data_IF_715433149936
#
_entry.id   IF_715433149936
#
_cell.length_a   1.000
_cell.length_b   1.000
_cell.length_c   1.000
_cell.angle_alpha   90.00
_cell.angle_beta   90.00
_cell.angle_gamma   90.00
#
_symmetry.space_group_name_H-M   'P 1'
#
loop_
_entity.id
_entity.type
_entity.pdbx_description
1 polymer ?
#
# COMPACT_ATOMS: atom_id res chain seq x y z
N UNK A 1 8.67 -10.79 -15.73
CA UNK A 1 7.05 -10.78 -15.40
C UNK A 1 6.75 -9.22 -15.82
N UNK A 2 5.58 -8.85 -16.07
CA UNK A 2 4.62 -7.73 -16.42
C UNK A 2 3.70 -6.81 -15.17
N UNK A 3 3.98 -5.85 -15.54
CA UNK A 3 3.11 -4.94 -14.35
C UNK A 3 1.74 -5.08 -14.37
N UNK A 4 1.35 -5.78 -15.04
CA UNK A 4 -0.31 -6.43 -15.46
C UNK A 4 -0.67 -7.91 -14.46
N UNK A 5 0.49 -8.07 -13.80
CA UNK A 5 0.29 -9.32 -13.43
C UNK A 5 -0.04 -9.08 -11.51
N UNK A 6 1.17 -8.41 -11.64
CA UNK A 6 1.74 -8.08 -9.74
C UNK A 6 0.04 -7.37 -9.29
N UNK A 7 -0.25 -6.25 -10.54
CA UNK A 7 -1.59 -5.68 -10.32
C UNK A 7 -2.74 -6.33 -10.03
N UNK A 8 -2.76 -7.96 -10.63
CA UNK A 8 -3.90 -8.97 -10.40
C UNK A 8 -4.04 -9.61 -9.30
N UNK A 9 -3.05 -9.51 -8.91
CA UNK A 9 -2.50 -10.50 -7.67
C UNK A 9 -3.19 -9.47 -6.29
N UNK A 10 -2.51 -8.26 -6.46
CA UNK A 10 -3.18 -7.30 -5.57
C UNK A 10 -4.38 -6.73 -4.97
N UNK A 11 -4.96 -6.73 -6.69
CA UNK A 11 -6.10 -6.50 -6.12
C UNK A 11 -7.13 -7.69 -6.04
N UNK A 12 -6.58 -8.96 -6.40
CA UNK A 12 -7.56 -10.05 -5.68
C UNK A 12 -6.87 -9.92 -4.32
N UNK A 13 -6.06 -9.98 -3.94
CA UNK A 13 -6.21 -9.61 -2.00
C UNK A 13 -6.80 -8.47 -1.59
N UNK A 14 -6.85 -7.63 -2.42
CA UNK A 14 -7.29 -6.03 -1.82
C UNK A 14 -9.21 -6.51 -1.35
N UNK A 15 -9.03 -7.40 -2.80
CA UNK A 15 -10.67 -7.87 -2.89
C UNK A 15 -11.19 -8.50 -1.51
N UNK A 16 -10.27 -9.58 -1.46
CA UNK A 16 -10.33 -10.82 -0.09
C UNK A 16 -10.18 -10.16 1.17
N UNK A 17 -9.28 -9.42 1.46
CA UNK A 17 -9.27 -8.38 2.00
C UNK A 17 -10.92 -7.44 2.80
N UNK A 18 -11.03 -7.25 1.57
CA UNK A 18 -12.73 -6.91 1.65
C UNK A 18 -13.62 -7.66 1.99
N UNK A 19 -13.41 -8.67 1.56
CA UNK A 19 -14.59 -9.78 1.81
C UNK A 19 -14.35 -10.35 3.49
N UNK A 20 -13.64 -9.81 4.23
CA UNK A 20 -13.40 -10.51 5.54
C UNK A 20 -12.23 -11.78 5.09
N UNK A 21 -11.67 -12.01 4.11
CA UNK A 21 -10.77 -13.16 4.16
C UNK A 21 -9.72 -12.56 3.97
N UNK A 22 -8.80 -12.62 5.20
CA UNK A 22 -7.71 -12.52 5.81
C UNK A 22 -6.55 -13.61 5.26
N UNK A 23 -6.76 -15.00 5.12
CA UNK A 23 -6.35 -15.97 4.87
C UNK A 23 -5.76 -16.12 3.32
N UNK A 24 -6.86 -15.60 2.72
CA UNK A 24 -7.03 -15.67 1.07
C UNK A 24 -6.11 -14.33 0.69
N UNK A 25 -6.24 -13.76 1.39
CA UNK A 25 -5.20 -12.32 0.75
C UNK A 25 -3.51 -12.43 1.29
N UNK A 26 -3.24 -13.95 2.17
CA UNK A 26 -1.82 -13.77 2.79
C UNK A 26 -1.60 -15.02 1.59
N UNK A 27 -2.63 -15.74 0.94
CA UNK A 27 -2.00 -16.58 -0.14
C UNK A 27 -2.15 -16.18 -1.04
N UNK A 28 -2.30 -14.84 -1.45
CA UNK A 28 -2.31 -14.41 -2.75
C UNK A 28 -1.05 -13.42 -2.42
N UNK A 29 -0.66 -12.75 -1.52
CA UNK A 29 1.08 -12.51 -1.24
C UNK A 29 1.56 -13.64 -1.46
N UNK A 30 1.58 -15.03 -1.19
CA UNK A 30 2.99 -16.20 -1.03
C UNK A 30 2.79 -15.98 -2.25
N UNK A 31 1.97 -16.18 -3.58
CA UNK A 31 2.19 -16.51 -4.89
C UNK A 31 2.70 -15.62 -5.24
N UNK A 32 2.70 -14.05 -4.84
CA UNK A 32 3.90 -13.26 -5.57
C UNK A 32 4.99 -13.96 -5.36
N UNK A 33 5.70 -14.54 -3.71
CA UNK A 33 7.22 -14.73 -3.61
C UNK A 33 7.24 -15.81 -3.92
N UNK A 34 6.39 -16.88 -4.14
CA UNK A 34 6.61 -18.39 -4.51
C UNK A 34 7.00 -18.44 -6.69
N UNK A 35 7.29 -17.32 -6.94
CA UNK A 35 7.47 -17.72 -8.05
C UNK A 35 8.67 -18.74 -8.76
N UNK A 36 8.40 -18.88 -9.90
CA UNK A 36 9.84 -20.24 -10.34
C UNK A 36 10.76 -19.85 -10.44
N UNK A 37 11.33 -18.48 -10.67
CA UNK A 37 12.32 -17.88 -10.67
C UNK A 37 12.98 -17.18 -9.35
N UNK A 38 14.51 -16.72 -8.78
CA UNK A 38 14.41 -15.99 -7.87
C UNK A 38 14.32 -14.66 -7.89
N UNK A 39 13.30 -14.36 -8.16
CA UNK A 39 13.18 -12.99 -8.25
C UNK A 39 11.53 -12.37 -7.04
N UNK A 40 11.10 -13.47 -5.85
CA UNK A 40 10.22 -13.39 -4.97
C UNK A 40 10.46 -12.11 -4.72
N UNK A 41 11.60 -11.74 -4.17
CA UNK A 41 12.00 -10.17 -3.30
C UNK A 41 11.52 -9.25 -4.06
N UNK A 42 12.11 -9.29 -5.49
CA UNK A 42 11.66 -8.21 -6.47
C UNK A 42 10.08 -7.98 -6.84
N UNK A 43 9.41 -9.17 -6.50
CA UNK A 43 7.78 -9.08 -6.58
C UNK A 43 7.33 -8.60 -5.87
N UNK A 44 7.52 -8.33 -4.63
CA UNK A 44 7.48 -8.13 -3.31
C UNK A 44 7.72 -6.38 -2.94
N UNK A 45 8.47 -6.01 -3.44
CA UNK A 45 8.87 -5.00 -3.86
C UNK A 45 8.13 -3.98 -4.45
N UNK A 46 7.88 -4.28 -6.11
CA UNK A 46 6.80 -3.89 -6.97
C UNK A 46 5.85 -3.94 -6.50
N UNK A 47 5.06 -4.94 -5.86
CA UNK A 47 4.24 -4.76 -5.12
C UNK A 47 3.90 -3.91 -3.83
N UNK A 48 4.70 -3.67 -3.25
CA UNK A 48 4.69 -2.70 -2.11
C UNK A 48 4.70 -1.56 -3.00
N UNK A 49 5.58 -0.85 -4.44
CA UNK A 49 5.72 0.23 -4.72
C UNK A 49 4.23 0.42 -5.41
N UNK A 50 3.44 -0.51 -5.74
CA UNK A 50 2.16 -0.43 -6.64
C UNK A 50 1.08 0.00 -5.45
N UNK A 51 1.21 -0.70 -4.19
CA UNK A 51 0.02 -0.23 -3.02
C UNK A 51 0.63 0.99 -2.60
N UNK A 52 1.58 1.69 -2.35
CA UNK A 52 2.12 3.38 -1.99
C UNK A 52 1.15 4.04 -3.20
N UNK A 53 2.13 3.70 -4.60
CA UNK A 53 1.21 4.36 -5.57
C UNK A 53 -0.09 4.61 -5.63
N UNK A 54 -0.73 3.36 -5.55
CA UNK A 54 -2.57 3.37 -5.40
C UNK A 54 -3.01 3.85 -4.06
N UNK A 55 -2.48 3.98 -2.96
CA UNK A 55 -2.87 4.70 -1.66
C UNK A 55 -2.82 5.86 -1.63
N UNK A 56 -1.67 6.57 -2.48
CA UNK A 56 -1.07 8.21 -2.82
C UNK A 56 -2.23 8.59 -3.59
N UNK A 57 -2.54 7.89 -5.14
CA UNK A 57 -4.04 8.38 -5.88
C UNK A 57 -5.04 8.55 -4.93
N UNK A 58 -5.73 7.48 -4.47
CA UNK A 58 -6.65 7.23 -3.63
C UNK A 58 -6.86 8.27 -2.64
N UNK A 59 -5.63 8.53 -2.06
CA UNK A 59 -5.46 10.12 -0.80
C UNK A 59 -5.49 11.64 -1.19
N UNK A 60 -5.35 11.24 -2.45
CA UNK A 60 -5.64 12.62 -3.51
C UNK A 60 -6.73 13.07 -3.96
N UNK A 61 -7.61 11.76 -4.51
CA UNK A 61 -8.75 11.99 -4.77
C UNK A 61 -9.56 12.25 -3.91
N UNK A 62 -9.49 11.61 -2.96
CA UNK A 62 -10.05 11.96 -1.69
C UNK A 62 -10.05 13.21 -1.10
N UNK A 63 -9.21 13.84 -1.03
CA UNK A 63 -8.80 15.30 -0.83
C UNK A 63 -9.34 16.42 -1.24
N UNK A 64 -9.52 15.75 -2.89
CA UNK A 64 -10.33 16.61 -3.98
C UNK A 64 -11.16 16.71 -4.15
N UNK A 65 -11.74 15.79 -3.73
CA UNK A 65 -13.21 15.25 -3.27
C UNK A 65 -13.86 15.92 -2.15
N UNK A 66 -13.15 16.10 -1.43
CA UNK A 66 -13.14 16.94 -0.36
C UNK A 66 -13.36 18.38 -0.25
N UNK A 67 -13.42 18.97 -1.33
CA UNK A 67 -12.73 20.33 -1.49
C UNK A 67 -11.35 20.89 -0.61
N UNK A 68 -10.79 19.94 -0.11
CA UNK A 68 -9.53 20.32 0.78
C UNK A 68 -8.49 20.38 -0.11
N UNK A 69 -8.39 21.95 -0.90
CA UNK A 69 -7.49 22.54 -1.66
C UNK A 69 -6.26 23.29 -1.05
N UNK A 70 -5.71 22.11 0.02
CA UNK A 70 -4.27 22.48 0.84
C UNK A 70 -3.75 21.51 1.13
N UNK A 71 -2.73 21.51 1.75
CA UNK A 71 -1.43 20.22 2.24
C UNK A 71 -2.37 19.42 2.72
N UNK A 72 -2.01 18.07 2.05
CA UNK A 72 -2.47 17.02 2.50
C UNK A 72 -1.74 16.35 3.93
N UNK A 73 -2.18 16.61 5.14
CA UNK A 73 -1.61 16.22 6.32
C UNK A 73 -2.14 14.34 6.57
N UNK A 74 -1.65 13.59 6.42
CA UNK A 74 -1.54 12.13 6.88
C UNK A 74 -1.23 12.09 8.34
N UNK A 75 -1.94 11.10 9.22
CA UNK A 75 -1.35 10.98 10.28
C UNK A 75 -1.75 9.60 10.48
N UNK A 76 -0.59 8.87 11.29
CA UNK A 76 -1.20 7.67 12.08
C UNK A 76 -1.82 7.72 12.73
N UNK A 77 -2.97 7.10 13.18
CA UNK A 77 -3.47 6.90 14.40
C UNK A 77 -3.68 5.72 15.13
N UNK A 78 -3.57 5.42 16.61
CA UNK A 78 -4.42 4.04 17.37
C UNK A 78 -5.43 3.76 17.21
N UNK A 79 -5.80 2.74 17.64
CA UNK A 79 -7.15 2.16 17.57
C UNK A 79 -7.98 3.69 18.15
N UNK A 80 -7.95 4.16 19.02
CA UNK A 80 -8.71 4.87 19.50
C UNK A 80 -8.57 6.57 18.61
N UNK A 81 -7.69 6.38 17.43
CA UNK A 81 -7.48 7.85 16.82
C UNK A 81 -6.18 8.46 16.88
N UNK A 82 -6.08 8.44 18.18
CA UNK A 82 -4.82 9.27 18.87
C UNK A 82 -3.51 9.14 17.62
N UNK A 83 -2.90 10.19 16.96
CA UNK A 83 -1.80 10.80 17.04
C UNK A 83 -0.38 9.99 17.16
N UNK A 84 -0.10 8.89 16.38
CA UNK A 84 1.08 8.29 16.87
C UNK A 84 2.36 9.22 16.19
N UNK A 85 3.10 9.72 16.95
CA UNK A 85 4.60 9.58 16.45
C UNK A 85 5.29 8.84 15.51
N UNK A 86 5.69 9.54 14.40
CA UNK A 86 6.08 8.27 13.08
C UNK A 86 7.61 7.77 13.57
N UNK A 87 8.29 8.77 14.75
CA UNK A 87 9.85 7.90 14.73
C UNK A 87 9.22 6.46 15.85
N UNK A 88 8.01 6.68 16.59
CA UNK A 88 7.15 5.48 17.74
C UNK A 88 7.10 4.41 17.19
N UNK A 89 6.51 4.35 15.83
CA UNK A 89 6.27 3.62 14.58
C UNK A 89 7.31 2.63 14.49
N UNK A 90 7.22 1.30 14.14
CA UNK A 90 8.04 0.25 14.28
C UNK A 90 8.86 0.11 12.87
N UNK A 91 10.07 -0.11 12.52
CA UNK A 91 10.79 0.66 11.51
C UNK A 91 10.47 -0.01 10.23
N UNK A 92 9.99 -0.83 10.03
CA UNK A 92 9.34 -1.37 8.76
C UNK A 92 7.97 -0.91 8.45
N UNK A 93 7.20 -0.18 9.52
CA UNK A 93 5.93 0.07 8.96
C UNK A 93 6.25 1.78 8.59
N UNK A 94 6.94 2.61 9.34
CA UNK A 94 8.01 3.53 9.04
C UNK A 94 8.74 3.85 8.13
N UNK A 95 8.98 2.80 7.11
CA UNK A 95 9.58 2.99 6.02
C UNK A 95 8.28 3.04 5.30
N UNK A 96 7.43 2.26 4.93
CA UNK A 96 6.14 2.25 4.19
C UNK A 96 5.45 3.29 4.62
N UNK A 97 5.12 4.59 5.38
CA UNK A 97 4.48 5.52 5.70
C UNK A 97 5.29 6.90 5.36
N UNK A 98 7.14 6.56 5.27
CA UNK A 98 7.34 7.39 4.75
C UNK A 98 7.34 7.98 3.24
N UNK A 99 7.23 6.50 3.06
CA UNK A 99 7.58 6.10 1.12
C UNK A 99 6.03 6.89 0.40
N UNK A 100 5.05 6.56 1.18
CA UNK A 100 3.44 7.48 1.25
C UNK A 100 3.63 8.90 1.11
N UNK A 101 4.16 9.40 2.15
CA UNK A 101 4.32 10.68 2.45
C UNK A 101 4.99 11.20 1.76
N UNK A 102 6.14 10.80 0.63
CA UNK A 102 7.14 10.72 -0.57
C UNK A 102 6.42 11.03 -1.90
N UNK A 103 5.90 9.90 -1.64
CA UNK A 103 4.56 10.05 -3.11
C UNK A 103 3.89 10.77 -2.99
N UNK A 104 2.91 11.33 -1.91
CA UNK A 104 1.71 12.28 -1.92
C UNK A 104 2.57 13.51 -2.40
N UNK A 105 3.61 13.79 -2.20
CA UNK A 105 4.72 14.84 -2.09
C UNK A 105 5.22 14.88 -3.50
N UNK A 106 5.08 13.97 -4.70
CA UNK A 106 5.67 13.74 -6.03
C UNK A 106 6.64 13.46 -5.46
N UNK A 107 7.41 12.87 -4.79
CA UNK A 107 8.75 12.95 -4.49
C UNK A 107 8.95 10.95 -4.71
N UNK A 108 8.87 10.60 -6.02
CA UNK A 108 8.85 9.23 -6.40
C UNK A 108 10.23 9.09 -5.68
N UNK A 109 11.34 9.08 -5.82
CA UNK A 109 12.42 8.93 -5.56
C UNK A 109 12.92 8.56 -3.89
N UNK A 110 12.75 9.66 -3.41
CA UNK A 110 12.29 9.46 -1.85
C UNK A 110 11.66 8.29 -1.43
N UNK A 111 10.79 8.14 -2.06
CA UNK A 111 9.43 6.76 -2.13
C UNK A 111 9.72 5.66 -2.25
N UNK A 112 11.01 5.64 -3.46
CA UNK A 112 11.56 4.45 -3.93
C UNK A 112 12.61 3.97 -2.54
N UNK A 113 13.61 5.23 -2.36
CA UNK A 113 14.64 4.75 -1.54
C UNK A 113 14.01 4.11 -0.14
N UNK A 114 12.92 4.79 0.08
CA UNK A 114 12.25 3.78 1.87
C UNK A 114 11.92 2.77 1.61
N UNK A 115 11.46 2.20 0.56
CA UNK A 115 10.81 0.82 0.21
C UNK A 115 12.64 -0.13 -0.09
N UNK A 116 13.51 0.56 -0.38
CA UNK A 116 14.92 -0.43 -0.59
C UNK A 116 15.18 -0.54 0.54
N UNK A 117 15.07 0.12 1.40
CA UNK A 117 15.52 -0.15 3.07
C UNK A 117 15.11 -0.83 3.87
N UNK A 118 13.72 -1.30 3.58
CA UNK A 118 13.12 -1.94 3.86
C UNK A 118 12.91 -3.84 3.37
N UNK A 119 13.45 -3.45 2.03
CA UNK A 119 13.94 -4.99 1.14
C UNK A 119 15.37 -5.41 1.43
N UNK A 120 16.20 -4.00 1.76
CA UNK A 120 17.58 -4.41 2.43
C UNK A 120 17.99 -4.92 3.19
N UNK A 121 16.79 -5.38 4.19
CA UNK A 121 16.63 -6.22 5.56
C UNK A 121 16.38 -7.58 5.14
N UNK A 122 17.43 -8.47 5.69
CA UNK A 122 17.23 -10.08 5.58
C UNK A 122 16.32 -10.06 6.84
N UNK A 123 15.09 -9.87 6.60
CA UNK A 123 14.26 -9.82 7.99
C UNK A 123 12.60 -10.44 7.02
N UNK A 124 12.08 -11.35 6.59
CA UNK A 124 11.29 -11.61 5.34
C UNK A 124 9.72 -11.10 6.36
N UNK A 125 9.93 -11.37 7.92
CA UNK A 125 8.83 -11.42 8.45
C UNK A 125 8.33 -9.53 8.41
N UNK A 126 9.54 -8.34 8.75
CA UNK A 126 9.13 -7.11 8.38
C UNK A 126 8.54 -7.11 7.31
N UNK A 127 9.34 -7.43 6.10
CA UNK A 127 8.77 -7.56 4.58
C UNK A 127 7.33 -7.86 4.57
N UNK A 128 6.56 -8.97 5.00
CA UNK A 128 5.24 -9.77 5.04
C UNK A 128 4.26 -8.71 6.05
N UNK A 129 4.96 -7.66 7.17
CA UNK A 129 4.75 -7.24 7.98
C UNK A 129 3.63 -5.91 7.58
N UNK A 130 5.01 -5.52 6.30
CA UNK A 130 4.96 -3.93 5.53
C UNK A 130 3.49 -4.44 4.38
N UNK A 131 4.17 -4.84 3.89
CA UNK A 131 2.92 -5.75 2.65
C UNK A 131 1.61 -5.74 3.62
N UNK A 132 1.36 -6.63 4.62
CA UNK A 132 0.01 -6.34 4.81
C UNK A 132 -0.37 -5.65 5.38
N UNK A 133 0.41 -3.88 6.13
CA UNK A 133 -0.02 -2.90 6.71
C UNK A 133 -0.30 -1.98 5.14
N UNK A 134 0.29 -1.91 3.74
CA UNK A 134 -0.41 -1.36 2.63
C UNK A 134 -1.39 -2.00 2.35
N UNK A 135 -1.49 -3.31 2.03
CA UNK A 135 -2.67 -4.02 1.64
C UNK A 135 -3.67 -3.69 2.66
N UNK A 136 -4.00 -3.56 3.97
CA UNK A 136 -5.13 -3.20 4.74
C UNK A 136 -5.43 -1.39 4.35
N UNK A 137 -4.05 -0.66 4.34
CA UNK A 137 -4.28 0.90 3.94
C UNK A 137 -5.37 0.68 2.62
N UNK A 138 -4.68 0.05 1.68
CA UNK A 138 -5.51 0.48 0.36
C UNK A 138 -6.58 -0.09 0.03
N UNK A 139 -6.78 -0.74 1.00
CA UNK A 139 -8.39 -1.58 1.05
C UNK A 139 -9.05 -1.03 1.77
N UNK A 140 -9.28 0.20 2.99
CA UNK A 140 -9.75 0.59 3.71
C UNK A 140 -9.35 2.12 2.77
N UNK A 141 -8.95 2.67 1.98
CA UNK A 141 -8.91 3.63 1.58
C UNK A 141 -9.92 3.19 0.53
N UNK A 142 -9.75 2.47 -0.74
CA UNK A 142 -10.56 1.79 -1.62
C UNK A 142 -12.19 2.00 -1.13
N UNK A 143 -12.62 1.17 0.15
CA UNK A 143 -13.85 1.72 0.82
C UNK A 143 -14.12 3.08 0.88
N UNK A 144 -13.21 3.62 1.42
CA UNK A 144 -13.32 5.20 1.81
C UNK A 144 -13.89 6.18 0.70
N UNK A 145 -12.84 5.98 -0.86
CA UNK A 145 -12.84 6.32 -2.18
C UNK A 145 -14.15 5.94 -2.41
N UNK A 146 -15.25 4.52 -2.67
CA UNK A 146 -16.29 4.58 -2.93
C UNK A 146 -17.44 5.02 -2.68
N UNK A 147 -17.03 5.16 -0.85
CA UNK A 147 -18.57 6.10 -0.30
C UNK A 147 -18.28 7.03 -0.65
N UNK A 148 -17.10 7.98 -0.55
CA UNK A 148 -17.02 9.34 -1.32
C UNK A 148 -17.46 9.48 -2.58
N UNK A 149 -17.56 8.69 -3.45
CA UNK A 149 -17.23 8.61 -5.05
C UNK A 149 -16.01 9.64 -5.72
N UNK A 150 -15.16 9.16 -5.07
CA UNK A 150 -13.77 9.35 -5.45
C UNK A 150 -13.29 7.88 -6.35
N UNK A 151 -12.12 9.33 -7.11
CA UNK A 151 -11.49 8.03 -8.19
C UNK A 151 -10.65 7.47 -7.73
N UNK A 152 -10.56 6.11 -7.91
CA UNK A 152 -10.25 5.12 -7.72
C UNK A 152 -8.80 4.12 -9.05
N UNK A 153 -7.41 4.20 -8.69
CA UNK A 153 -6.87 3.47 -9.41
C UNK A 153 -7.25 2.59 -10.67
N UNK A 154 -7.18 2.59 -11.68
CA UNK A 154 -8.18 1.81 -12.77
C UNK A 154 -8.29 0.25 -12.93
N UNK A 155 -6.59 -0.39 -12.47
CA UNK A 155 -6.55 -1.80 -11.76
C UNK A 155 -7.32 -2.71 -10.56
N UNK A 156 -7.63 -1.03 -10.02
CA UNK A 156 -8.24 -1.62 -8.27
C UNK A 156 -10.11 -1.11 -8.58
N UNK A 157 -10.16 -0.63 -9.79
CA UNK A 157 -11.89 -0.59 -10.37
C UNK A 157 -12.23 -1.74 -10.70
N UNK A 158 -13.64 -2.14 -10.20
CA UNK A 158 -14.04 -3.40 -10.22
C UNK A 158 -14.22 -3.53 -11.97
N UNK A 159 -14.57 -2.73 -12.93
CA UNK A 159 -14.31 -2.69 -14.46
C UNK A 159 -13.22 -2.30 -15.13
N UNK A 160 -12.03 -2.26 -14.36
CA UNK A 160 -10.60 -2.66 -14.66
C UNK A 160 -10.46 -4.04 -16.23
#
# INVERSE_FOLDING_TARGET
MTEDWTRSHLRDAVCLLRAEDPQGAIMALENLYQTEEDTGLDNLRDAANELVSASAQMLRALSEHAGAGGELQMHLGDLEGAPIPVDEVEPPLRATYRSLLAELNEDHESAAIQLDLLFARDEPQETVTALLHLLLWAASLLDDCERGGARVPAWLSPHG
#
